data_IF_129127501521
#
_entry.id   IF_129127501521
#
_cell.length_a   1.000
_cell.length_b   1.000
_cell.length_c   1.000
_cell.angle_alpha   90.00
_cell.angle_beta   90.00
_cell.angle_gamma   90.00
#
_symmetry.space_group_name_H-M   'P 1'
#
loop_
_entity.id
_entity.type
_entity.pdbx_description
1 polymer ?
#
# COMPACT_ATOMS: atom_id res chain seq x y z
N UNK A 1 -6.25 -16.38 -17.80
CA UNK A 1 -6.47 -15.75 -19.35
C UNK A 1 -6.05 -14.09 -18.69
N UNK A 2 -4.97 -13.32 -19.23
CA UNK A 2 -4.52 -12.81 -19.08
C UNK A 2 -5.04 -11.26 -19.54
N UNK A 3 -5.43 -10.38 -18.54
CA UNK A 3 -6.04 -9.07 -18.87
C UNK A 3 -5.43 -8.29 -19.34
N UNK A 4 -5.84 -7.31 -20.19
CA UNK A 4 -5.48 -6.32 -21.35
C UNK A 4 -5.02 -5.44 -20.27
N UNK A 5 -4.06 -4.60 -21.13
CA UNK A 5 -3.50 -3.24 -20.79
C UNK A 5 -4.56 -2.14 -20.86
N UNK A 6 -5.44 -2.22 -21.50
CA UNK A 6 -6.86 -1.01 -21.98
C UNK A 6 -6.84 -0.87 -20.83
N UNK A 7 -7.87 -2.15 -19.46
CA UNK A 7 -8.43 -1.72 -18.39
C UNK A 7 -7.60 -1.18 -17.16
N UNK A 8 -6.24 -1.41 -17.48
CA UNK A 8 -5.19 -0.12 -16.96
C UNK A 8 -5.36 1.26 -17.11
N UNK A 9 -5.50 1.45 -18.74
CA UNK A 9 -5.68 3.08 -19.13
C UNK A 9 -7.24 3.50 -18.84
N UNK A 10 -7.96 2.37 -18.55
CA UNK A 10 -9.26 3.30 -18.40
C UNK A 10 -8.86 3.71 -16.95
N UNK A 11 -8.77 3.31 -15.60
CA UNK A 11 -8.01 3.53 -14.06
C UNK A 11 -7.12 4.56 -14.67
N UNK A 12 -6.18 5.36 -15.21
CA UNK A 12 -5.40 6.32 -15.42
C UNK A 12 -6.06 7.25 -16.46
N UNK A 13 -6.90 6.66 -17.14
CA UNK A 13 -7.76 7.74 -18.32
C UNK A 13 -9.09 8.63 -17.38
N UNK A 14 -9.81 7.63 -16.63
CA UNK A 14 -10.25 8.22 -15.73
C UNK A 14 -9.90 9.42 -14.37
N UNK A 15 -8.67 9.45 -14.40
CA UNK A 15 -8.09 10.21 -12.99
C UNK A 15 -7.43 11.38 -13.78
N UNK A 16 -7.32 11.47 -15.36
CA UNK A 16 -6.21 12.52 -16.25
C UNK A 16 -4.68 12.87 -15.85
N UNK A 17 -4.91 13.33 -16.71
CA UNK A 17 -2.99 13.09 -16.90
C UNK A 17 -2.29 14.60 -15.60
N UNK A 18 -3.37 15.02 -15.23
CA UNK A 18 -2.64 16.32 -14.36
C UNK A 18 -3.59 16.48 -13.26
N UNK A 19 -3.23 16.02 -12.20
CA UNK A 19 -2.91 16.21 -11.19
C UNK A 19 -2.94 15.67 -9.74
N UNK A 20 -1.41 15.34 -9.23
CA UNK A 20 -0.93 14.46 -8.44
C UNK A 20 -1.33 14.48 -6.41
N UNK A 21 -1.45 13.37 -5.98
CA UNK A 21 -1.27 12.98 -4.65
C UNK A 21 -1.96 11.18 -4.36
N UNK A 22 -1.36 10.41 -3.84
CA UNK A 22 -1.79 9.43 -2.53
C UNK A 22 0.00 9.11 -2.14
N UNK A 23 0.31 8.43 -0.82
CA UNK A 23 -1.02 7.63 0.01
C UNK A 23 -0.78 8.27 1.54
N UNK A 24 -1.88 8.11 2.21
CA UNK A 24 -1.25 7.72 3.59
C UNK A 24 -0.78 6.11 3.95
N UNK A 25 0.26 6.43 4.53
CA UNK A 25 0.97 5.31 5.05
C UNK A 25 2.72 5.51 6.30
N UNK A 26 2.87 6.51 5.55
CA UNK A 26 3.92 7.11 6.05
C UNK A 26 4.11 8.83 5.16
N UNK A 27 4.62 9.43 6.26
CA UNK A 27 4.63 11.11 5.78
C UNK A 27 5.87 11.08 4.39
N UNK A 28 5.29 11.12 3.69
CA UNK A 28 6.29 11.45 2.47
C UNK A 28 5.53 11.17 0.82
N UNK A 29 5.48 12.48 0.11
CA UNK A 29 4.90 13.08 -0.71
C UNK A 29 5.24 12.03 -2.36
N UNK A 30 5.86 11.28 -2.17
CA UNK A 30 6.43 10.51 -3.38
C UNK A 30 5.67 8.91 -3.80
N UNK A 31 4.99 8.39 -4.22
CA UNK A 31 4.24 7.44 -4.77
C UNK A 31 4.25 7.67 -6.25
N UNK A 32 4.08 6.24 -6.61
CA UNK A 32 3.49 5.93 -8.39
C UNK A 32 2.43 6.01 -8.70
N UNK A 33 2.26 6.51 -10.23
CA UNK A 33 1.22 6.92 -11.07
C UNK A 33 -0.48 6.27 -10.44
N UNK A 34 -0.15 5.38 -10.53
CA UNK A 34 -1.16 4.22 -10.48
C UNK A 34 -1.88 3.86 -8.73
N UNK A 35 -0.68 4.74 -7.77
CA UNK A 35 -1.49 5.01 -6.49
C UNK A 35 -2.16 6.23 -6.53
N UNK A 36 -1.70 7.55 -7.41
CA UNK A 36 -2.63 8.66 -7.21
C UNK A 36 -3.97 8.71 -7.27
N UNK A 37 -4.81 7.69 -8.27
CA UNK A 37 -6.14 7.73 -8.41
C UNK A 37 -6.68 7.51 -7.25
N UNK A 38 -6.20 6.98 -5.85
CA UNK A 38 -7.12 6.74 -5.20
C UNK A 38 -7.31 7.55 -3.76
N UNK A 39 -6.56 8.69 -3.49
CA UNK A 39 -6.97 9.81 -2.64
C UNK A 39 -8.08 10.26 -3.43
N UNK A 40 -8.30 10.78 -4.51
CA UNK A 40 -8.96 11.31 -5.33
C UNK A 40 -10.67 10.76 -5.11
N UNK A 41 -10.75 9.63 -4.62
CA UNK A 41 -12.23 9.05 -4.30
C UNK A 41 -12.22 8.69 -2.55
N UNK A 42 -10.80 8.68 -1.84
CA UNK A 42 -10.94 8.40 -0.19
C UNK A 42 -10.94 9.18 0.35
N UNK A 43 -10.07 10.48 -0.05
CA UNK A 43 -9.51 11.68 1.09
C UNK A 43 -8.62 11.71 1.33
N UNK A 44 -7.90 12.18 2.78
CA UNK A 44 -7.05 11.77 3.73
C UNK A 44 -7.92 10.82 4.38
N UNK A 45 -7.97 9.66 3.66
CA UNK A 45 -8.34 8.61 5.17
C UNK A 45 -7.13 8.00 5.41
N UNK A 46 -7.17 7.28 6.54
CA UNK A 46 -6.22 6.63 7.22
C UNK A 46 -6.95 5.58 8.57
N UNK A 47 -5.92 4.95 8.95
CA UNK A 47 -6.01 3.64 9.91
C UNK A 47 -5.70 4.30 11.12
N UNK A 48 -6.95 3.67 11.91
CA UNK A 48 -6.81 4.39 13.26
C UNK A 48 -6.13 4.47 14.12
N UNK A 49 -4.57 3.59 13.76
CA UNK A 49 -3.38 3.11 14.47
C UNK A 49 -2.20 4.25 14.15
N UNK A 50 -2.80 5.18 13.33
CA UNK A 50 -1.65 6.19 12.41
C UNK A 50 -2.03 7.31 13.12
N UNK A 51 -3.65 7.68 13.96
CA UNK A 51 -4.10 9.09 14.75
C UNK A 51 -2.95 9.95 15.74
N UNK A 52 -1.70 9.20 16.39
CA UNK A 52 -1.03 10.02 17.20
C UNK A 52 -0.19 10.18 16.08
N UNK A 53 0.49 9.68 14.84
CA UNK A 53 1.62 10.19 13.52
C UNK A 53 1.09 11.58 12.65
N UNK A 54 -0.44 11.48 12.70
CA UNK A 54 -1.23 11.66 11.86
C UNK A 54 -1.30 13.71 13.01
N UNK A 55 -1.94 13.40 14.03
CA UNK A 55 -1.46 14.85 14.48
C UNK A 55 -0.43 15.41 15.35
N UNK A 56 0.35 14.74 14.53
CA UNK A 56 1.89 15.60 14.82
C UNK A 56 2.02 16.57 13.46
N UNK A 57 1.30 16.31 12.31
CA UNK A 57 1.15 17.07 11.58
C UNK A 57 0.14 17.51 10.69
N UNK A 58 -0.97 17.05 11.29
CA UNK A 58 -2.16 17.80 10.74
C UNK A 58 -2.65 17.92 12.14
N UNK A 59 -2.35 18.92 13.21
CA UNK A 59 -3.04 18.87 14.75
C UNK A 59 -4.43 19.39 14.95
N UNK A 60 -4.89 20.24 13.51
CA UNK A 60 -6.18 21.00 13.25
C UNK A 60 -7.24 20.28 12.57
N UNK A 61 -6.63 18.80 11.72
CA UNK A 61 -7.72 18.10 10.92
C UNK A 61 -7.65 16.67 11.00
N UNK A 62 -8.71 16.35 11.33
CA UNK A 62 -9.37 14.82 11.62
C UNK A 62 -9.23 14.13 9.64
N UNK A 63 -8.71 12.61 9.96
CA UNK A 63 -8.42 12.36 8.84
C UNK A 63 -10.02 12.33 8.04
N UNK A 64 -10.38 12.17 7.18
CA UNK A 64 -11.36 12.40 5.68
C UNK A 64 -12.36 11.08 6.48
N UNK A 65 -11.79 9.79 6.38
CA UNK A 65 -12.32 8.27 6.75
C UNK A 65 -11.25 7.89 7.26
N UNK A 66 -12.08 6.51 7.89
CA UNK A 66 -11.26 5.50 8.41
C UNK A 66 -11.14 4.50 7.57
N UNK A 67 -10.09 3.58 7.25
CA UNK A 67 -9.32 2.63 6.95
C UNK A 67 -9.19 1.49 8.18
N UNK A 68 -9.90 0.25 7.82
CA UNK A 68 -10.02 -0.77 8.66
C UNK A 68 -9.30 -2.66 7.92
N UNK A 69 -8.98 -2.77 8.71
CA UNK A 69 -8.61 -4.59 7.78
C UNK A 69 -9.88 -5.32 7.48
N UNK A 70 -9.75 -5.38 5.95
CA UNK A 70 -10.61 -5.92 5.49
C UNK A 70 -12.16 -5.41 5.33
N UNK A 71 -11.71 -4.11 5.50
CA UNK A 71 -13.09 -3.51 4.47
C UNK A 71 -12.92 -3.08 2.95
N UNK A 72 -14.43 -3.12 2.34
CA UNK A 72 -14.34 -3.24 1.07
C UNK A 72 -14.30 -1.95 0.79
N UNK A 73 -13.45 -1.73 -0.24
CA UNK A 73 -13.69 -0.08 -0.81
C UNK A 73 -14.04 -0.01 -2.72
N UNK A 74 -14.68 0.69 -3.51
CA UNK A 74 -15.10 1.39 -4.63
C UNK A 74 -14.28 2.11 -4.88
N UNK A 75 -13.46 2.19 -5.69
CA UNK A 75 -12.48 3.30 -6.45
C UNK A 75 -12.56 3.49 -7.99
N UNK A 76 -13.62 3.83 -8.75
CA UNK A 76 -13.57 4.18 -10.06
C UNK A 76 -14.33 3.48 -10.47
N UNK A 77 -15.15 2.32 -9.79
CA UNK A 77 -16.23 0.95 -10.21
C UNK A 77 -14.68 -0.11 -10.16
N UNK A 78 -13.95 0.03 -9.45
CA UNK A 78 -13.30 -1.52 -8.92
C UNK A 78 -13.40 -1.67 -7.74
N UNK A 79 -13.56 -2.74 -7.28
CA UNK A 79 -13.41 -3.07 -5.99
C UNK A 79 -12.35 -3.66 -5.38
N UNK A 80 -11.82 -3.11 -4.29
CA UNK A 80 -9.97 -2.63 -3.62
C UNK A 80 -10.53 -3.48 -2.14
N UNK A 81 -9.59 -4.14 -1.47
CA UNK A 81 -9.82 -4.47 -0.37
C UNK A 81 -8.39 -4.40 0.71
N UNK A 82 -9.09 -3.55 1.81
CA UNK A 82 -7.84 -2.82 2.54
C UNK A 82 -6.97 -3.97 3.71
N UNK A 83 -5.97 -4.13 3.43
CA UNK A 83 -5.20 -5.31 4.18
C UNK A 83 -4.08 -4.22 5.46
N UNK A 84 -4.54 -4.30 6.60
CA UNK A 84 -3.80 -3.66 7.70
C UNK A 84 -2.26 -4.69 7.11
N UNK A 85 -1.44 -3.51 7.29
CA UNK A 85 0.04 -4.03 7.21
C UNK A 85 0.70 -3.09 8.55
N UNK A 86 1.21 -3.03 9.13
CA UNK A 86 1.57 -2.54 10.49
C UNK A 86 2.89 -3.20 10.41
N UNK A 87 3.80 -1.87 10.64
CA UNK A 87 5.17 -2.50 11.37
C UNK A 87 6.29 -0.92 10.24
N UNK A 88 5.96 -1.12 8.91
CA UNK A 88 6.61 0.04 8.31
C UNK A 88 5.84 1.63 9.09
N UNK A 89 4.61 1.81 9.89
CA UNK A 89 3.91 2.54 10.85
C UNK A 89 2.61 1.68 11.18
N UNK A 90 2.11 2.26 11.86
CA UNK A 90 1.57 1.52 12.83
C UNK A 90 0.18 1.32 12.21
N UNK A 91 -0.68 2.26 11.33
CA UNK A 91 -1.60 2.41 10.79
C UNK A 91 -1.83 1.99 9.16
N UNK A 92 0.21 1.73 8.57
CA UNK A 92 0.04 1.22 7.71
C UNK A 92 -1.05 -0.01 6.74
N UNK A 93 -1.48 0.50 5.42
CA UNK A 93 -2.11 -0.23 5.26
C UNK A 93 -1.82 -0.48 3.67
N UNK A 94 -2.16 -1.73 2.53
CA UNK A 94 -2.04 -2.19 1.64
C UNK A 94 -3.45 -2.00 0.86
N UNK A 95 -3.38 -1.79 -0.41
CA UNK A 95 -5.31 -1.91 -1.53
C UNK A 95 -4.87 -2.65 -2.19
N UNK A 96 -5.73 -4.34 -1.93
CA UNK A 96 -5.77 -5.01 -2.75
C UNK A 96 -6.87 -4.87 -4.17
N UNK A 97 -6.07 -5.32 -5.21
CA UNK A 97 -7.12 -4.99 -6.30
C UNK A 97 -6.94 -6.03 -7.26
N UNK A 98 -7.79 -7.50 -6.89
CA UNK A 98 -8.15 -8.57 -7.87
C UNK A 98 -8.01 -8.58 -9.22
N UNK A 99 -9.36 -7.37 -9.28
CA UNK A 99 -9.83 -7.22 -10.93
C UNK A 99 -8.84 -6.73 -11.42
N UNK A 100 -7.90 -5.93 -11.01
CA UNK A 100 -6.46 -5.64 -11.36
C UNK A 100 -5.59 -6.64 -11.61
N UNK A 101 -5.43 -7.62 -10.79
CA UNK A 101 -4.00 -8.27 -10.73
C UNK A 101 -2.85 -8.17 -9.92
N UNK A 102 -3.12 -6.96 -8.80
CA UNK A 102 -2.41 -5.56 -8.20
C UNK A 102 -2.57 -5.55 -6.75
N UNK A 103 -1.78 -4.95 -6.15
CA UNK A 103 -1.58 -4.43 -4.71
C UNK A 103 -0.96 -3.45 -4.96
N UNK A 104 -2.00 -2.55 -4.26
CA UNK A 104 -1.18 -1.00 -3.73
C UNK A 104 0.00 -1.26 -2.86
N UNK A 105 0.95 -1.24 -2.76
CA UNK A 105 1.39 -2.26 -1.77
C UNK A 105 2.37 -0.57 0.18
N UNK A 106 1.99 0.06 -0.61
CA UNK A 106 2.74 1.76 -0.18
C UNK A 106 4.26 1.30 0.17
N UNK A 107 4.69 2.06 1.42
CA UNK A 107 5.86 1.23 1.57
C UNK A 107 5.73 0.50 2.51
N UNK A 108 5.34 -0.73 2.65
CA UNK A 108 5.05 -2.29 3.38
C UNK A 108 5.71 -2.99 2.64
N UNK A 109 6.03 -3.35 1.35
CA UNK A 109 6.85 -4.37 0.32
C UNK A 109 7.69 -3.53 -0.82
N UNK A 110 8.80 -4.01 -0.72
CA UNK A 110 9.54 -3.75 -2.51
C UNK A 110 10.23 -4.24 -3.06
N UNK A 111 10.23 -4.49 -4.63
CA UNK A 111 11.45 -5.62 -5.10
C UNK A 111 12.74 -5.68 -4.09
N UNK A 112 13.01 -4.90 -3.44
CA UNK A 112 14.69 -5.11 -2.88
C UNK A 112 14.48 -5.69 -0.91
N UNK A 113 12.82 -5.83 -0.92
CA UNK A 113 12.51 -6.27 0.66
C UNK A 113 11.60 -5.39 0.96
N UNK A 114 12.02 -5.76 3.05
CA UNK A 114 10.65 -4.40 3.34
C UNK A 114 11.11 -3.14 3.38
N UNK A 115 9.77 -2.57 3.65
CA UNK A 115 10.04 -1.06 4.46
C UNK A 115 10.81 -0.67 5.49
N UNK A 116 11.24 0.48 5.68
CA UNK A 116 12.46 0.67 6.44
C UNK A 116 12.09 0.83 7.68
N UNK A 117 12.34 0.52 8.68
CA UNK A 117 12.29 0.54 10.06
C UNK A 117 13.16 1.04 11.14
N UNK A 118 12.74 1.02 12.07
CA UNK A 118 13.71 1.59 13.37
C UNK A 118 13.69 3.08 13.46
N UNK A 119 12.50 3.76 13.23
CA UNK A 119 12.09 4.77 13.51
C UNK A 119 10.58 4.83 14.74
N UNK A 120 10.50 5.87 15.34
CA UNK A 120 9.16 6.04 15.74
C UNK A 120 7.70 5.11 15.26
N UNK A 121 6.89 4.48 15.96
CA UNK A 121 5.83 3.96 14.87
C UNK A 121 5.92 2.83 13.99
N UNK A 122 7.14 2.19 14.26
CA UNK A 122 7.95 1.22 13.09
C UNK A 122 8.33 0.30 13.89
N UNK A 123 8.31 -0.94 13.32
CA UNK A 123 8.79 -2.56 14.14
C UNK A 123 8.97 -3.62 12.94
N UNK A 124 10.23 -3.66 13.35
CA UNK A 124 10.99 -4.79 12.23
C UNK A 124 9.95 -6.04 11.91
N UNK A 125 10.30 -6.92 13.17
CA UNK A 125 9.07 -7.96 12.90
C UNK A 125 8.01 -7.97 12.78
N UNK A 126 6.82 -7.20 13.07
CA UNK A 126 5.89 -6.46 12.68
C UNK A 126 5.51 -6.27 11.02
N UNK A 127 6.66 -6.04 10.60
CA UNK A 127 6.63 -5.57 8.84
C UNK A 127 6.85 -6.98 8.31
N UNK A 128 7.42 -7.90 8.93
CA UNK A 128 7.84 -9.32 8.19
C UNK A 128 6.78 -9.91 8.42
N UNK A 129 5.94 -10.26 9.39
CA UNK A 129 4.59 -11.06 9.98
C UNK A 129 3.40 -10.05 8.97
N UNK A 130 3.25 -8.56 8.88
CA UNK A 130 2.64 -8.30 7.90
C UNK A 130 3.00 -9.16 6.29
N UNK A 131 4.27 -8.87 5.70
CA UNK A 131 4.66 -9.25 4.69
C UNK A 131 4.10 -10.88 4.12
N UNK A 132 4.73 -11.77 5.35
CA UNK A 132 4.09 -13.27 5.51
C UNK A 132 2.96 -13.50 5.59
N UNK A 133 2.04 -12.89 6.26
CA UNK A 133 0.75 -13.30 6.56
C UNK A 133 -0.45 -12.86 5.73
N UNK A 134 -0.04 -11.52 5.09
CA UNK A 134 -1.34 -11.19 4.62
C UNK A 134 -0.31 -10.02 3.43
N UNK A 135 0.34 -10.26 2.69
CA UNK A 135 0.80 -10.16 1.23
C UNK A 135 1.59 -11.53 0.41
N UNK A 136 2.27 -12.51 1.22
CA UNK A 136 2.96 -13.37 0.40
C UNK A 136 1.62 -14.51 0.79
N UNK A 137 0.41 -14.67 1.08
CA UNK A 137 -0.47 -15.28 1.01
C UNK A 137 -1.62 -15.00 -0.55
N UNK A 138 -1.31 -13.86 -1.14
CA UNK A 138 -1.91 -13.53 -2.21
C UNK A 138 -1.95 -14.22 -3.59
N UNK A 139 -2.44 -14.12 -4.62
CA UNK A 139 -2.04 -14.87 -5.54
C UNK A 139 -0.64 -14.46 -6.20
N UNK A 140 -0.29 -15.63 -6.81
CA UNK A 140 1.53 -14.90 -6.91
C UNK A 140 1.78 -14.22 -8.25
N UNK A 141 1.03 -14.01 -8.93
CA UNK A 141 0.45 -13.21 -9.74
C UNK A 141 0.62 -11.72 -9.55
N UNK A 142 0.17 -11.53 -8.60
CA UNK A 142 -0.68 -10.40 -8.00
C UNK A 142 0.83 -9.47 -7.81
N UNK A 143 0.57 -8.31 -9.14
CA UNK A 143 1.69 -7.33 -9.23
C UNK A 143 1.93 -6.40 -7.50
N UNK A 144 2.85 -6.06 -7.15
CA UNK A 144 3.42 -5.19 -6.15
C UNK A 144 3.70 -4.00 -6.43
N UNK A 145 3.01 -2.77 -6.18
CA UNK A 145 3.17 -1.69 -6.68
C UNK A 145 3.24 -0.90 -5.43
N UNK A 146 5.01 -0.53 -4.81
CA UNK A 146 5.03 -0.22 -3.95
C UNK A 146 5.44 1.61 -4.07
N UNK A 147 4.86 2.12 -3.01
CA UNK A 147 5.25 3.50 -3.07
C UNK A 147 6.26 3.83 -3.71
N UNK A 148 7.60 3.38 -3.54
CA UNK A 148 8.83 3.95 -4.44
C UNK A 148 9.54 2.88 -4.84
N UNK A 149 10.25 3.28 -6.12
CA UNK A 149 11.33 2.12 -6.83
C UNK A 149 10.62 1.24 -7.35
N UNK A 150 10.79 0.35 -7.94
CA UNK A 150 10.32 -0.67 -9.36
C UNK A 150 9.03 -1.57 -8.88
N UNK A 151 8.08 -1.91 -9.21
CA UNK A 151 7.77 -3.24 -9.41
C UNK A 151 7.84 -4.53 -8.91
N UNK A 152 7.32 -5.21 -8.53
CA UNK A 152 7.50 -7.04 -8.26
C UNK A 152 6.24 -7.70 -8.20
N UNK A 153 6.23 -8.73 -8.24
CA UNK A 153 5.30 -9.80 -7.76
C UNK A 153 4.91 -10.50 -6.62
N UNK A 154 4.24 -10.91 -5.83
CA UNK A 154 4.15 -11.32 -5.02
C UNK A 154 5.16 -12.99 -4.73
N UNK A 155 5.50 -14.00 -5.51
CA UNK A 155 5.63 -14.89 -6.41
C UNK A 155 7.42 -14.67 -6.42
N UNK A 156 7.61 -13.72 -6.86
CA UNK A 156 8.92 -13.01 -6.66
C UNK A 156 9.67 -12.54 -5.36
N UNK A 157 8.69 -12.60 -4.79
CA UNK A 157 9.54 -11.49 -3.41
C UNK A 157 9.17 -12.81 -2.45
N UNK A 158 8.39 -13.81 -2.71
CA UNK A 158 8.10 -15.12 -1.91
C UNK A 158 9.66 -15.65 -1.11
N UNK A 159 10.35 -15.90 -1.99
CA UNK A 159 11.72 -16.81 -1.69
C UNK A 159 12.64 -15.76 -0.90
N UNK A 160 12.77 -14.25 -0.95
CA UNK A 160 13.77 -13.83 -0.19
C UNK A 160 12.94 -13.43 1.07
N UNK A 161 12.56 -13.96 1.99
CA UNK A 161 11.56 -13.84 3.24
C UNK A 161 12.80 -14.04 4.06
N UNK A 162 13.73 -15.24 4.02
CA UNK A 162 14.40 -15.61 4.92
C UNK A 162 15.67 -14.62 4.96
N UNK A 163 16.20 -14.37 3.71
CA UNK A 163 16.28 -13.18 3.33
C UNK A 163 16.87 -11.90 4.04
N UNK A 164 15.65 -11.43 3.90
CA UNK A 164 15.39 -10.36 4.84
C UNK A 164 15.24 -10.22 6.35
N UNK A 165 14.90 -11.45 6.59
CA UNK A 165 14.64 -12.09 8.24
C UNK A 165 16.48 -11.98 8.55
N UNK A 166 16.98 -12.46 8.33
CA UNK A 166 18.68 -12.69 7.86
C UNK A 166 19.46 -11.48 8.24
N UNK A 167 18.76 -10.12 7.48
CA UNK A 167 19.28 -9.06 7.27
C UNK A 167 19.57 -7.90 8.46
N UNK A 168 17.88 -8.14 9.02
CA UNK A 168 17.42 -7.37 9.67
C UNK A 168 17.51 -5.64 9.61
N UNK A 169 16.78 -5.19 8.50
CA UNK A 169 16.78 -3.87 8.22
C UNK A 169 16.00 -3.24 9.31
#
# INVERSE_FOLDING_TARGET
>A
MQRSPAQFLELYARVGEHERAVMLAVLRERTSSGQKAIRVHLGDALHPDDLPLWKQTHPDKAPDAELTDGQGLTVAGIELSVLHTPGHASGAVCLYAPALTALFGGDTLFAGGPGATGRSYSHFPTIIESIRDRLLTLPGDTVVRSGNGGETTVAAGAPYLQEWIGRGF
#
